data_IF_730664819355
#
_entry.id   IF_730664819355
#
_cell.length_a   1.000
_cell.length_b   1.000
_cell.length_c   1.000
_cell.angle_alpha   90.00
_cell.angle_beta   90.00
_cell.angle_gamma   90.00
#
_symmetry.space_group_name_H-M   'P 1'
#
loop_
_entity.id
_entity.type
_entity.pdbx_description
1 polymer ?
#
# COMPACT_ATOMS: atom_id res chain seq x y z
N UNK A 1 -38.53 -7.21 28.50
CA UNK A 1 -37.89 -6.43 28.85
C UNK A 1 -36.55 -6.37 27.72
N UNK A 2 -36.80 -5.56 26.62
CA UNK A 2 -36.14 -5.83 25.44
C UNK A 2 -34.65 -4.73 25.78
N UNK A 3 -33.75 -5.31 26.36
CA UNK A 3 -32.19 -5.15 26.12
C UNK A 3 -31.76 -4.22 24.79
N UNK A 4 -32.18 -3.69 24.31
CA UNK A 4 -31.70 -2.95 23.02
C UNK A 4 -30.68 -2.21 23.52
N UNK A 5 -29.53 -2.67 23.56
CA UNK A 5 -27.89 -1.96 23.99
C UNK A 5 -27.85 -1.11 22.96
N UNK A 6 -27.37 0.19 23.58
CA UNK A 6 -27.20 1.68 22.69
C UNK A 6 -26.53 1.15 21.58
N UNK A 7 -27.18 1.41 20.33
CA UNK A 7 -26.07 1.44 19.20
C UNK A 7 -25.50 2.58 18.89
N UNK A 8 -24.64 2.57 18.89
CA UNK A 8 -23.31 4.04 18.72
C UNK A 8 -23.07 4.22 17.02
N UNK A 9 -23.11 5.28 16.74
CA UNK A 9 -23.03 6.13 15.21
C UNK A 9 -20.99 5.39 15.13
N UNK A 10 -21.36 5.06 13.93
CA UNK A 10 -19.55 4.73 13.73
C UNK A 10 -18.78 5.31 14.17
N UNK A 11 -18.62 7.37 13.94
CA UNK A 11 -18.57 8.17 14.57
C UNK A 11 -17.92 8.25 15.83
N UNK A 12 -19.30 7.64 16.84
CA UNK A 12 -19.03 8.03 17.95
C UNK A 12 -18.21 6.52 18.62
N UNK A 13 -18.67 5.58 18.44
CA UNK A 13 -17.77 3.98 18.28
C UNK A 13 -16.42 4.14 17.57
N UNK A 14 -15.84 4.87 16.96
CA UNK A 14 -14.88 5.26 16.71
C UNK A 14 -13.88 5.85 17.47
N UNK A 15 -14.17 7.22 18.36
CA UNK A 15 -13.68 8.26 19.09
C UNK A 15 -13.92 7.74 20.47
N UNK A 16 -14.62 6.57 21.12
CA UNK A 16 -14.60 5.77 21.96
C UNK A 16 -13.27 4.50 22.10
N UNK A 17 -13.03 4.02 20.76
CA UNK A 17 -12.11 2.78 20.59
C UNK A 17 -10.87 3.68 20.21
N UNK A 18 -10.54 4.55 19.98
CA UNK A 18 -9.34 5.46 19.41
C UNK A 18 -9.12 5.02 18.20
N UNK A 19 -9.99 4.74 17.49
CA UNK A 19 -9.80 3.75 15.67
C UNK A 19 -10.67 5.37 14.80
N UNK A 20 -10.16 4.97 13.61
CA UNK A 20 -10.99 6.23 12.80
C UNK A 20 -11.62 5.43 11.99
N UNK A 21 -12.65 6.30 11.46
CA UNK A 21 -14.09 5.94 11.25
C UNK A 21 -13.34 5.07 9.80
N UNK A 22 -12.52 5.63 9.18
CA UNK A 22 -12.39 4.76 7.80
C UNK A 22 -11.69 3.44 8.22
N UNK A 23 -10.89 3.09 8.97
CA UNK A 23 -10.35 1.67 9.88
C UNK A 23 -11.65 1.00 9.85
N UNK A 24 -12.79 1.15 10.53
CA UNK A 24 -13.78 0.68 10.80
C UNK A 24 -14.54 0.10 10.19
N UNK A 25 -14.85 1.29 8.83
CA UNK A 25 -14.70 0.34 7.45
C UNK A 25 -14.17 -0.16 6.63
N UNK A 26 -12.83 -0.54 7.10
CA UNK A 26 -11.67 -1.45 6.68
C UNK A 26 -12.34 -2.63 7.50
N UNK A 27 -12.09 -2.80 8.64
CA UNK A 27 -12.05 -3.87 9.35
C UNK A 27 -13.39 -4.71 9.58
N UNK A 28 -14.82 -3.58 9.09
CA UNK A 28 -16.09 -4.35 8.53
C UNK A 28 -15.82 -5.66 7.20
N UNK A 29 -15.39 -4.33 6.19
CA UNK A 29 -15.25 -5.36 4.86
C UNK A 29 -14.54 -6.21 4.82
N UNK A 30 -13.33 -6.74 5.53
CA UNK A 30 -12.28 -7.62 6.22
C UNK A 30 -13.13 -8.78 7.13
N UNK A 31 -14.49 -8.08 7.49
CA UNK A 31 -15.33 -9.44 8.29
C UNK A 31 -14.68 -9.30 9.89
N UNK A 32 -13.24 -8.72 10.27
CA UNK A 32 -12.85 -8.81 11.00
C UNK A 32 -13.28 -8.30 12.48
N UNK A 33 -14.23 -6.80 12.36
CA UNK A 33 -15.19 -6.34 12.80
C UNK A 33 -16.25 -5.68 12.53
N UNK A 34 -17.36 -6.84 12.71
CA UNK A 34 -18.30 -6.52 11.86
C UNK A 34 -18.83 -5.47 12.61
N UNK A 35 -20.17 -4.15 12.07
CA UNK A 35 -21.11 -3.16 12.84
C UNK A 35 -22.36 -4.47 13.11
N UNK A 36 -23.24 -3.99 14.54
CA UNK A 36 -23.96 -4.54 14.43
C UNK A 36 -25.50 -4.81 13.63
N UNK A 37 -25.44 -3.35 13.35
CA UNK A 37 -26.42 -2.88 12.00
C UNK A 37 -26.00 -2.38 11.15
N UNK A 38 -26.35 -2.67 9.67
CA UNK A 38 -26.19 -1.77 8.64
C UNK A 38 -27.66 -0.95 8.03
N UNK A 39 -27.81 0.27 8.00
CA UNK A 39 -28.92 0.45 7.33
C UNK A 39 -28.60 0.15 6.07
N UNK A 40 -29.85 -0.53 5.54
CA UNK A 40 -30.04 -1.25 4.10
C UNK A 40 -30.16 -0.39 3.21
N UNK A 41 -30.59 0.87 3.19
CA UNK A 41 -30.69 2.18 2.40
C UNK A 41 -29.63 2.85 2.30
N UNK A 42 -29.13 3.33 3.56
CA UNK A 42 -27.97 4.77 3.54
C UNK A 42 -26.90 4.21 3.79
N UNK A 43 -26.51 2.92 4.06
CA UNK A 43 -25.44 1.99 4.31
C UNK A 43 -24.80 2.37 5.65
N UNK A 44 -25.46 2.96 6.17
CA UNK A 44 -25.05 3.65 7.80
C UNK A 44 -24.53 2.56 8.65
N UNK A 45 -23.14 2.56 9.44
CA UNK A 45 -23.29 1.62 10.10
C UNK A 45 -23.13 1.54 11.77
N UNK A 46 -23.56 0.67 12.24
CA UNK A 46 -23.98 1.32 14.20
C UNK A 46 -23.57 -0.20 14.30
N UNK A 47 -22.56 0.20 15.96
CA UNK A 47 -21.88 -0.39 16.63
C UNK A 47 -22.80 -0.90 17.79
N UNK A 48 -22.61 -1.66 18.38
CA UNK A 48 -22.87 -2.17 20.04
C UNK A 48 -21.88 -2.06 20.97
N UNK A 49 -21.96 -1.65 21.96
CA UNK A 49 -21.38 -1.30 23.51
C UNK A 49 -20.37 -1.70 23.50
N UNK A 50 -20.55 -3.66 23.26
CA UNK A 50 -20.17 -4.45 24.15
C UNK A 50 -18.60 -5.03 22.93
N UNK A 51 -19.09 -4.27 21.45
CA UNK A 51 -17.67 -4.98 20.58
C UNK A 51 -17.00 -3.44 21.05
N UNK A 52 -16.97 -2.54 21.89
CA UNK A 52 -15.69 -1.96 22.21
C UNK A 52 -14.46 -2.81 22.57
N UNK A 53 -14.65 -3.36 23.52
CA UNK A 53 -13.59 -4.49 23.81
C UNK A 53 -12.95 -5.07 22.80
N UNK A 54 -13.61 -6.09 21.88
CA UNK A 54 -12.98 -6.21 20.46
C UNK A 54 -12.19 -5.75 19.95
N UNK A 55 -12.67 -4.00 19.14
CA UNK A 55 -12.04 -3.56 18.63
C UNK A 55 -11.00 -2.85 19.48
N UNK A 56 -10.57 -2.38 20.02
CA UNK A 56 -9.84 -1.82 21.33
C UNK A 56 -8.63 -3.60 21.33
N UNK A 57 -8.63 -4.48 21.71
CA UNK A 57 -7.89 -5.75 21.32
C UNK A 57 -7.21 -5.95 19.78
N UNK A 58 -8.34 -5.62 18.52
CA UNK A 58 -7.74 -5.74 17.43
C UNK A 58 -6.54 -4.17 16.99
N UNK A 59 -7.17 -3.10 17.88
CA UNK A 59 -6.50 -2.05 17.66
C UNK A 59 -4.94 -2.28 18.28
N UNK A 60 -5.02 -2.47 19.53
CA UNK A 60 -3.43 -3.04 20.09
C UNK A 60 -2.85 -4.09 19.19
N UNK A 61 -3.24 -5.10 18.92
CA UNK A 61 -2.86 -6.06 18.30
C UNK A 61 -1.69 -5.48 16.95
N UNK A 62 -2.87 -4.20 16.12
CA UNK A 62 -2.43 -3.63 14.63
C UNK A 62 -1.23 -2.81 15.00
N UNK A 63 -1.60 -1.94 15.97
CA UNK A 63 -0.34 -1.26 16.84
C UNK A 63 0.66 -2.12 17.19
N UNK A 64 0.91 -3.19 17.49
CA UNK A 64 1.91 -4.24 17.62
C UNK A 64 2.54 -4.41 16.28
N UNK A 65 2.30 -4.38 14.80
CA UNK A 65 2.25 -4.93 13.71
C UNK A 65 1.92 -5.86 13.48
N UNK A 66 0.84 -6.82 14.22
CA UNK A 66 0.27 -8.08 13.54
C UNK A 66 -0.41 -8.07 12.14
N UNK A 67 -0.34 -9.57 11.65
CA UNK A 67 -0.87 -8.87 10.25
C UNK A 67 -2.57 -9.23 10.45
N UNK A 68 -3.48 -8.34 9.87
CA UNK A 68 -5.03 -8.72 9.94
C UNK A 68 -5.15 -10.23 10.08
N UNK A 69 -4.68 -11.02 9.15
CA UNK A 69 -5.06 -12.48 9.52
C UNK A 69 -4.49 -12.98 10.48
N UNK A 70 -3.31 -13.04 11.15
CA UNK A 70 -2.92 -13.17 12.17
C UNK A 70 -3.90 -12.60 13.65
N UNK A 71 -4.37 -11.75 13.41
CA UNK A 71 -5.31 -10.96 14.36
C UNK A 71 -6.35 -11.79 14.51
N UNK A 72 -7.33 -12.10 13.31
CA UNK A 72 -8.90 -13.20 13.15
C UNK A 72 -8.13 -13.68 14.04
N UNK A 73 -7.28 -15.05 14.09
CA UNK A 73 -6.76 -15.96 14.73
C UNK A 73 -6.90 -16.06 16.28
N UNK A 74 -6.11 -14.83 16.56
CA UNK A 74 -5.75 -14.24 18.04
C UNK A 74 -7.18 -13.72 18.72
N UNK A 75 -8.51 -13.06 18.26
CA UNK A 75 -9.69 -12.98 18.12
C UNK A 75 -10.58 -14.08 18.52
N UNK A 76 -9.81 -14.66 17.61
CA UNK A 76 -11.59 -15.60 16.98
C UNK A 76 -10.80 -17.13 17.20
N UNK A 77 -9.52 -17.75 17.34
CA UNK A 77 -9.34 -18.73 16.89
C UNK A 77 -9.11 -19.54 18.01
N UNK A 78 -8.48 -21.03 18.29
CA UNK A 78 -8.10 -21.81 19.26
C UNK A 78 -7.03 -21.19 20.23
N UNK A 79 -6.88 -21.16 21.31
CA UNK A 79 -6.03 -20.48 22.40
C UNK A 79 -4.39 -20.79 22.18
N UNK A 80 -4.45 -22.26 21.47
CA UNK A 80 -3.06 -22.74 21.33
C UNK A 80 -2.66 -21.98 20.06
N UNK A 81 -3.25 -21.99 19.08
CA UNK A 81 -3.01 -21.34 18.00
C UNK A 81 -2.88 -19.74 18.06
N UNK A 82 -3.43 -18.94 18.68
CA UNK A 82 -3.42 -17.61 19.14
C UNK A 82 -1.84 -17.33 19.57
N UNK A 83 -1.56 -18.33 20.68
CA UNK A 83 -0.24 -18.36 21.12
C UNK A 83 0.89 -18.62 20.32
N UNK A 84 1.08 -19.28 19.62
CA UNK A 84 1.84 -19.82 18.48
C UNK A 84 2.05 -18.38 17.49
N UNK A 85 0.95 -17.71 16.96
CA UNK A 85 1.10 -16.87 15.97
C UNK A 85 1.37 -15.72 17.11
N UNK A 86 1.25 -15.03 18.14
CA UNK A 86 1.92 -13.92 18.70
C UNK A 86 3.53 -14.43 19.46
N UNK A 87 3.75 -15.96 19.32
CA UNK A 87 5.30 -16.25 19.48
C UNK A 87 5.95 -15.93 18.61
N UNK A 88 5.38 -16.56 17.41
CA UNK A 88 6.10 -16.36 16.31
C UNK A 88 6.03 -14.76 15.87
N UNK A 89 5.08 -13.81 15.73
CA UNK A 89 5.27 -12.41 15.38
C UNK A 89 6.35 -11.71 16.31
N UNK A 90 6.74 -11.87 18.04
CA UNK A 90 7.42 -11.34 18.95
C UNK A 90 8.88 -12.29 18.29
N UNK A 91 9.56 -13.07 17.30
CA UNK A 91 10.21 -13.33 16.78
C UNK A 91 10.72 -12.89 15.51
N UNK A 92 9.56 -12.56 15.13
CA UNK A 92 9.77 -11.69 13.62
C UNK A 92 10.02 -10.09 14.03
N UNK A 93 9.75 -9.60 14.91
CA UNK A 93 9.74 -8.10 15.42
C UNK A 93 11.33 -8.22 16.23
N UNK A 94 11.57 -8.97 16.87
CA UNK A 94 13.07 -9.23 17.19
C UNK A 94 13.96 -9.43 16.23
N UNK A 95 14.51 -9.88 14.89
CA UNK A 95 15.14 -10.11 14.00
C UNK A 95 15.19 -8.55 13.81
N UNK A 96 13.87 -7.82 12.85
CA UNK A 96 13.44 -6.36 12.19
C UNK A 96 14.18 -5.34 13.22
N UNK A 97 14.40 -5.61 14.45
CA UNK A 97 14.43 -4.51 15.48
C UNK A 97 16.00 -4.70 15.34
N UNK A 98 16.99 -5.90 15.28
CA UNK A 98 17.97 -6.36 15.52
C UNK A 98 18.73 -5.63 13.50
N UNK A 99 18.48 -6.09 12.72
CA UNK A 99 18.75 -5.71 11.38
C UNK A 99 18.62 -4.08 11.63
N UNK A 100 17.46 -3.15 12.24
CA UNK A 100 17.46 -1.82 11.76
C UNK A 100 18.25 -1.67 12.89
N UNK A 101 18.91 -1.71 13.55
CA UNK A 101 19.65 -1.04 15.48
C UNK A 101 21.14 -1.34 14.40
N UNK A 102 21.20 -2.50 13.44
CA UNK A 102 22.75 -2.73 13.13
C UNK A 102 22.66 -1.32 11.64
N UNK A 103 21.44 -0.76 11.06
CA UNK A 103 21.46 -0.30 10.15
C UNK A 103 21.84 1.31 10.83
N UNK A 104 20.80 1.66 11.81
CA UNK A 104 21.27 3.12 12.37
C UNK A 104 22.11 3.09 13.16
N UNK A 105 23.65 2.34 14.10
CA UNK A 105 24.81 2.36 14.13
C UNK A 105 25.59 2.43 13.08
N UNK A 106 25.39 2.38 11.92
CA UNK A 106 26.27 2.31 10.88
C UNK A 106 26.10 4.28 10.48
N UNK A 107 24.71 4.46 10.42
CA UNK A 107 24.60 5.79 10.19
C UNK A 107 25.05 7.17 11.50
N UNK A 108 25.04 6.55 12.59
CA UNK A 108 25.47 7.46 13.65
C UNK A 108 26.84 7.63 13.74
N UNK A 109 27.19 7.10 12.81
CA UNK A 109 29.18 7.48 12.86
C UNK A 109 29.61 8.50 11.98
N UNK A 110 28.20 8.84 11.03
CA UNK A 110 29.13 9.33 9.90
C UNK A 110 28.78 11.24 9.29
N UNK A 111 27.87 11.29 10.86
CA UNK A 111 27.24 12.80 10.64
C UNK A 111 28.10 13.76 10.96
N UNK A 112 28.53 14.88 10.40
CA UNK A 112 28.55 16.16 11.09
C UNK A 112 27.43 17.32 10.38
N UNK A 113 27.73 18.73 11.25
CA UNK A 113 26.49 19.84 10.86
C UNK A 113 26.52 20.78 10.15
N UNK A 114 25.70 21.86 10.15
CA UNK A 114 25.68 23.61 9.45
C UNK A 114 24.79 24.04 9.46
N UNK A 115 24.53 25.29 9.46
CA UNK A 115 23.25 26.50 9.58
C UNK A 115 23.20 27.52 8.54
N UNK A 116 21.81 28.60 8.79
CA UNK A 116 21.70 28.81 8.00
C UNK A 116 21.41 30.15 7.13
N UNK A 117 20.32 30.99 6.08
CA UNK A 117 20.05 32.25 5.62
C UNK A 117 18.57 32.16 4.99
N UNK A 118 17.77 33.42 4.95
CA UNK A 118 16.61 33.75 4.41
C UNK A 118 16.08 34.23 3.16
N UNK A 119 14.80 34.39 3.20
CA UNK A 119 14.09 34.43 2.00
C UNK A 119 13.45 35.66 1.51
N UNK A 120 13.15 35.19 0.14
CA UNK A 120 12.46 36.43 -0.74
C UNK A 120 10.51 36.14 -1.64
N UNK A 121 9.91 36.97 -1.80
CA UNK A 121 8.86 36.80 -2.49
C UNK A 121 8.83 37.10 -4.09
N UNK A 122 8.27 36.52 -4.65
CA UNK A 122 7.84 36.42 -6.11
C UNK A 122 6.67 35.98 -6.76
N UNK A 123 6.26 36.36 -7.75
CA UNK A 123 5.06 35.90 -8.24
C UNK A 123 4.70 35.31 -9.53
N UNK A 124 4.04 33.79 -9.28
CA UNK A 124 4.07 32.63 -10.08
C UNK A 124 4.51 31.50 -9.77
N UNK A 125 4.54 31.26 -8.24
CA UNK A 125 5.74 30.14 -7.99
C UNK A 125 4.26 29.36 -6.52
N UNK A 126 4.86 28.17 -6.12
CA UNK A 126 4.01 27.29 -5.51
C UNK A 126 4.88 26.86 -4.56
N UNK A 127 4.59 26.94 -3.18
CA UNK A 127 5.17 26.31 -2.07
C UNK A 127 4.68 25.39 -1.11
N UNK A 128 5.45 24.23 -0.60
CA UNK A 128 4.74 23.36 0.43
C UNK A 128 6.06 23.72 1.43
N UNK A 129 5.84 23.12 2.40
CA UNK A 129 6.29 22.88 3.79
C UNK A 129 6.11 21.05 4.40
N UNK A 130 7.20 20.35 4.03
CA UNK A 130 6.33 19.03 4.06
C UNK A 130 7.73 18.60 5.52
N UNK A 131 7.54 17.01 6.07
CA UNK A 131 8.48 16.66 6.87
C UNK A 131 9.45 16.08 6.46
N UNK A 132 10.38 16.23 6.58
CA UNK A 132 11.83 15.79 5.84
C UNK A 132 12.17 14.02 5.84
N UNK A 133 11.78 13.44 7.00
CA UNK A 133 11.08 12.19 6.78
C UNK A 133 10.43 11.40 6.29
N UNK A 134 9.02 12.42 6.13
CA UNK A 134 8.00 11.92 5.17
C UNK A 134 7.83 12.27 3.35
N UNK A 135 9.08 13.31 3.49
CA UNK A 135 8.74 13.25 1.89
C UNK A 135 10.20 12.76 1.32
N UNK A 136 11.37 12.26 2.36
CA UNK A 136 12.25 10.68 1.91
C UNK A 136 11.32 9.73 1.31
N UNK A 137 10.24 9.14 2.55
CA UNK A 137 9.56 8.30 2.29
C UNK A 137 9.07 8.02 1.07
N UNK A 138 8.06 9.36 1.09
CA UNK A 138 7.57 9.35 -0.49
C UNK A 138 8.60 8.99 -1.64
N UNK A 139 9.29 9.38 -1.98
CA UNK A 139 10.49 9.47 -3.10
C UNK A 139 10.96 7.83 -2.88
N UNK A 140 10.91 7.04 -2.00
CA UNK A 140 11.43 6.04 -1.95
C UNK A 140 10.18 4.40 -2.30
N UNK A 141 9.01 5.53 -1.84
CA UNK A 141 8.04 4.71 -2.50
C UNK A 141 7.39 5.02 -3.82
N UNK A 142 7.50 5.98 -4.00
CA UNK A 142 7.39 6.54 -5.57
C UNK A 142 8.23 6.00 -6.52
N UNK A 143 9.70 6.19 -6.52
CA UNK A 143 10.77 6.23 -7.22
C UNK A 143 11.17 4.69 -8.12
N UNK A 144 10.65 4.34 -7.24
CA UNK A 144 10.60 2.35 -8.20
C UNK A 144 9.55 2.33 -9.46
N UNK A 145 8.84 3.39 -9.11
CA UNK A 145 7.72 2.89 -10.06
C UNK A 145 8.10 3.23 -11.78
N UNK A 146 8.87 4.78 -11.67
CA UNK A 146 9.55 5.72 -12.29
C UNK A 146 10.24 3.99 -13.48
N UNK A 147 10.20 4.35 -14.76
CA UNK A 147 10.59 3.66 -16.23
C UNK A 147 12.15 3.84 -16.03
N UNK A 148 12.96 2.44 -16.45
CA UNK A 148 14.27 2.44 -16.68
C UNK A 148 14.81 2.06 -17.96
N UNK A 149 15.63 1.62 -18.08
CA UNK A 149 16.69 1.24 -19.59
C UNK A 149 16.24 2.01 -20.81
N UNK A 150 15.74 0.63 -21.71
CA UNK A 150 14.95 1.04 -23.36
C UNK A 150 14.08 2.00 -22.97
N UNK A 151 13.03 1.64 -21.96
CA UNK A 151 11.82 2.37 -22.13
C UNK A 151 11.55 3.94 -21.21
N UNK A 152 12.73 4.12 -20.07
CA UNK A 152 13.31 5.36 -20.11
C UNK A 152 14.24 6.71 -21.50
N UNK A 153 14.44 5.63 -22.25
CA UNK A 153 15.49 6.37 -23.09
C UNK A 153 14.16 6.85 -24.33
N UNK A 154 13.29 5.69 -24.48
CA UNK A 154 12.66 5.87 -25.44
C UNK A 154 11.49 7.15 -24.81
N UNK A 155 11.05 7.38 -23.85
CA UNK A 155 9.81 8.02 -23.56
C UNK A 155 10.78 8.44 -21.86
N UNK A 156 11.31 9.89 -21.86
CA UNK A 156 12.35 10.06 -20.51
C UNK A 156 11.46 10.58 -19.97
N UNK A 157 10.06 11.45 -19.95
CA UNK A 157 9.13 11.09 -18.71
C UNK A 157 8.88 10.79 -17.51
N UNK A 158 9.10 8.98 -18.56
CA UNK A 158 8.30 8.16 -17.50
C UNK A 158 9.73 7.38 -16.31
N UNK A 159 11.17 8.14 -17.17
CA UNK A 159 12.05 8.02 -15.89
C UNK A 159 11.71 8.99 -14.95
N UNK A 160 11.05 9.55 -14.86
CA UNK A 160 11.34 10.72 -13.90
C UNK A 160 10.07 10.34 -12.80
N UNK A 161 10.34 11.10 -11.25
CA UNK A 161 9.04 11.57 -10.58
C UNK A 161 8.45 12.89 -10.29
N UNK A 162 7.05 12.73 -11.02
CA UNK A 162 6.64 13.90 -10.78
C UNK A 162 5.98 14.44 -9.31
N UNK A 163 6.54 15.53 -9.27
CA UNK A 163 6.30 16.11 -7.73
C UNK A 163 5.03 16.97 -8.04
N UNK A 164 4.22 17.01 -7.74
CA UNK A 164 2.78 17.91 -7.74
C UNK A 164 2.63 18.92 -6.79
N UNK A 165 2.85 19.79 -6.99
CA UNK A 165 2.20 20.72 -5.56
C UNK A 165 0.62 21.31 -5.94
N UNK A 166 -0.58 20.93 -5.89
CA UNK A 166 -1.61 21.78 -5.90
C UNK A 166 -2.42 21.05 -5.19
N UNK A 167 -4.37 21.97 -5.04
CA UNK A 167 -5.63 21.73 -3.98
C UNK A 167 -5.06 21.71 -2.59
N UNK A 168 -3.78 22.25 -1.87
CA UNK A 168 -3.31 22.21 -0.86
C UNK A 168 -2.48 20.82 -0.45
N UNK A 169 -1.92 20.12 -1.46
CA UNK A 169 -1.54 18.88 -1.08
C UNK A 169 -0.03 18.85 -1.68
N UNK A 170 1.12 18.05 -1.24
CA UNK A 170 1.77 17.54 -2.42
C UNK A 170 2.00 15.85 -2.97
N UNK A 171 2.35 16.07 -4.33
CA UNK A 171 1.61 14.72 -4.66
C UNK A 171 2.93 14.18 -5.51
N UNK A 172 3.61 13.35 -5.35
CA UNK A 172 4.60 12.42 -5.82
C UNK A 172 4.27 11.45 -6.94
N UNK A 173 4.54 11.22 -7.50
CA UNK A 173 3.93 10.42 -8.91
C UNK A 173 4.92 9.56 -9.68
N UNK A 174 4.93 8.54 -10.13
CA UNK A 174 5.83 7.85 -11.18
C UNK A 174 5.05 6.57 -11.97
N UNK A 175 5.34 6.42 -12.68
CA UNK A 175 4.87 5.31 -13.57
C UNK A 175 6.10 4.80 -14.92
N UNK A 176 5.80 3.38 -15.27
CA UNK A 176 6.68 2.59 -16.45
C UNK A 176 5.72 2.42 -17.03
N UNK A 177 4.09 2.65 -17.12
CA UNK A 177 3.01 1.86 -18.03
C UNK A 177 2.75 0.64 -17.45
N UNK A 178 3.34 -0.06 -16.67
CA UNK A 178 3.33 -1.33 -15.92
C UNK A 178 2.59 -0.88 -14.18
N UNK A 179 3.20 -0.36 -14.16
CA UNK A 179 2.49 0.67 -12.74
C UNK A 179 2.69 2.13 -12.24
N UNK A 180 1.84 2.15 -11.40
CA UNK A 180 1.51 4.16 -11.40
C UNK A 180 1.82 4.11 -9.54
N UNK A 181 2.58 4.52 -9.22
CA UNK A 181 2.51 5.12 -7.81
C UNK A 181 2.10 6.53 -7.45
N UNK A 182 1.06 6.92 -6.65
CA UNK A 182 1.37 8.06 -6.23
C UNK A 182 0.59 8.13 -4.11
N UNK A 183 1.90 8.98 -4.02
CA UNK A 183 2.29 9.26 -2.70
C UNK A 183 1.34 10.74 -2.39
N UNK A 184 0.59 10.90 -1.39
CA UNK A 184 0.30 12.22 -1.12
C UNK A 184 0.50 12.91 0.30
N UNK A 185 1.38 13.87 0.19
CA UNK A 185 1.45 14.69 1.61
C UNK A 185 0.90 16.24 1.47
N UNK A 186 0.55 15.99 2.73
CA UNK A 186 -0.21 17.52 3.33
C UNK A 186 0.76 18.24 4.32
N UNK A 187 0.97 19.09 3.54
CA UNK A 187 2.57 20.09 3.83
C UNK A 187 1.61 20.94 5.14
N UNK A 188 2.57 20.75 5.94
CA UNK A 188 2.54 21.92 7.16
C UNK A 188 1.51 23.47 6.94
N UNK A 189 2.73 23.86 5.78
CA UNK A 189 1.88 25.03 4.81
C UNK A 189 2.32 24.81 3.53
N UNK A 190 1.04 25.86 3.14
CA UNK A 190 0.98 25.77 1.36
C UNK A 190 0.70 27.05 1.18
N UNK A 191 1.54 27.47 -0.19
CA UNK A 191 1.04 28.80 -0.43
C UNK A 191 0.79 28.63 -2.39
N UNK A 192 0.79 29.25 -3.42
CA UNK A 192 0.73 29.51 -4.63
C UNK A 192 -0.30 28.80 -5.44
N UNK A 193 -0.41 28.12 -6.64
CA UNK A 193 -0.87 27.99 -7.60
C UNK A 193 -0.49 26.48 -7.70
N UNK A 194 -1.34 25.77 -8.73
CA UNK A 194 -0.92 24.59 -8.99
C UNK A 194 0.20 24.58 -10.10
N UNK A 195 0.89 23.50 -9.54
CA UNK A 195 2.51 23.48 -10.30
C UNK A 195 3.22 22.14 -9.96
N UNK A 196 3.45 21.28 -10.99
CA UNK A 196 4.03 20.14 -11.65
C UNK A 196 5.34 20.39 -11.90
N UNK A 197 6.24 19.91 -11.62
CA UNK A 197 7.88 19.25 -12.42
C UNK A 197 8.48 18.02 -12.18
N UNK A 198 9.09 18.20 -12.88
CA UNK A 198 9.56 16.31 -13.38
C UNK A 198 10.94 16.20 -12.82
N UNK A 199 11.29 15.26 -11.86
CA UNK A 199 12.68 14.80 -11.39
C UNK A 199 12.90 14.07 -11.98
N UNK A 200 14.42 13.56 -12.04
CA UNK A 200 14.67 12.37 -13.01
C UNK A 200 14.82 11.30 -11.47
N UNK A 201 14.64 10.13 -11.76
CA UNK A 201 14.41 9.35 -10.47
C UNK A 201 15.95 8.88 -9.86
N UNK A 202 17.04 9.42 -10.22
CA UNK A 202 17.84 8.92 -9.52
C UNK A 202 18.40 10.19 -8.73
N UNK A 203 17.79 11.69 -9.52
CA UNK A 203 18.00 12.80 -8.61
C UNK A 203 16.79 12.86 -7.41
N UNK A 204 16.00 12.13 -7.89
CA UNK A 204 14.68 12.31 -6.45
C UNK A 204 15.64 11.31 -5.56
N UNK A 205 15.82 10.05 -5.69
CA UNK A 205 16.81 9.25 -4.75
C UNK A 205 17.86 10.28 -4.43
N UNK A 206 18.71 10.50 -4.30
CA UNK A 206 19.51 11.66 -4.00
C UNK A 206 18.95 12.78 -3.17
N UNK A 207 18.05 13.43 -3.45
CA UNK A 207 17.03 13.96 -2.54
C UNK A 207 16.03 13.79 -1.48
N UNK A 208 16.25 12.46 -1.42
CA UNK A 208 15.57 11.56 -0.33
C UNK A 208 16.86 11.26 0.41
N UNK A 209 17.18 10.60 0.04
CA UNK A 209 19.49 10.81 1.33
C UNK A 209 19.29 12.03 2.00
N UNK A 210 19.18 13.33 0.82
CA UNK A 210 19.08 14.55 2.42
C UNK A 210 18.55 14.71 2.97
N UNK A 211 16.84 14.51 2.53
CA UNK A 211 15.62 15.35 3.12
C UNK A 211 15.20 14.67 4.24
N UNK A 212 15.76 12.76 4.88
CA UNK A 212 15.95 11.99 5.35
C UNK A 212 16.28 12.86 6.79
N UNK A 213 17.25 13.52 6.80
CA UNK A 213 18.31 14.30 7.77
C UNK A 213 17.60 15.73 7.99
N UNK A 214 16.51 15.94 7.54
CA UNK A 214 16.25 17.58 7.76
C UNK A 214 14.60 17.27 8.62
N UNK A 215 14.69 17.77 9.60
CA UNK A 215 13.16 17.62 9.84
C UNK A 215 11.95 18.58 9.59
N UNK A 216 12.26 19.51 8.76
CA UNK A 216 11.32 19.88 7.64
C UNK A 216 12.16 20.13 6.21
N UNK A 217 11.20 20.25 5.10
CA UNK A 217 11.90 20.78 3.94
C UNK A 217 10.69 21.79 2.99
N UNK A 218 11.23 22.83 2.35
CA UNK A 218 10.26 23.98 2.08
C UNK A 218 11.10 23.12 0.37
N UNK A 219 9.41 23.36 0.08
CA UNK A 219 9.96 22.95 -1.16
C UNK A 219 9.20 23.89 -2.13
N UNK A 220 9.92 24.30 -3.34
CA UNK A 220 9.27 25.82 -4.14
C UNK A 220 10.12 25.46 -5.67
N UNK A 221 8.71 25.22 -6.19
CA UNK A 221 8.30 25.77 -7.99
C UNK A 221 8.08 26.51 -8.45
N UNK A 222 8.94 27.39 -8.93
CA UNK A 222 9.19 28.81 -9.99
C UNK A 222 8.65 28.90 -11.27
N UNK A 223 7.70 29.77 -11.25
CA UNK A 223 6.85 29.57 -13.07
C UNK A 223 7.81 30.06 -13.72
N UNK A 224 9.52 30.38 -13.89
CA UNK A 224 10.22 30.56 -14.74
C UNK A 224 11.26 29.57 -14.73
N UNK A 225 11.95 29.23 -13.33
CA UNK A 225 13.03 27.93 -13.87
C UNK A 225 11.87 26.43 -14.14
N UNK A 226 12.57 26.08 -14.82
CA UNK A 226 11.98 24.75 -15.39
C UNK A 226 12.48 23.91 -13.58
N UNK A 227 12.04 23.65 -12.52
CA UNK A 227 13.09 23.01 -11.58
C UNK A 227 12.53 23.19 -10.53
N UNK A 228 12.63 22.38 -9.46
CA UNK A 228 11.97 22.77 -7.63
C UNK A 228 13.34 23.15 -6.94
N UNK A 229 13.09 24.29 -6.18
CA UNK A 229 14.03 24.45 -5.46
C UNK A 229 13.70 23.85 -3.62
N UNK A 230 14.47 22.96 -2.91
CA UNK A 230 14.17 22.60 -1.67
C UNK A 230 15.66 23.54 -0.70
N UNK A 231 14.67 23.59 0.56
CA UNK A 231 16.01 24.00 1.56
C UNK A 231 15.43 23.41 3.14
N UNK A 232 16.02 23.13 3.45
CA UNK A 232 16.20 22.57 5.11
C UNK A 232 15.18 23.70 5.83
N UNK A 233 14.11 23.01 6.39
CA UNK A 233 13.40 24.39 8.14
C UNK A 233 13.13 24.10 8.86
N UNK A 234 13.92 24.48 9.91
CA UNK A 234 14.06 24.33 11.08
C UNK A 234 13.13 25.47 11.94
N UNK A 235 12.10 24.57 13.04
CA UNK A 235 11.31 25.27 13.96
C UNK A 235 10.96 26.76 13.22
N UNK A 236 10.27 26.95 12.15
CA UNK A 236 9.51 28.40 11.96
C UNK A 236 11.01 29.14 11.58
N UNK A 237 12.13 28.88 11.43
CA UNK A 237 12.95 29.78 10.71
C UNK A 237 13.59 28.57 9.17
N UNK A 238 13.85 29.74 8.28
CA UNK A 238 14.40 29.56 7.04
C UNK A 238 16.10 29.00 6.96
N UNK A 239 16.64 27.77 7.30
CA UNK A 239 18.10 27.35 7.80
C UNK A 239 18.58 26.86 6.68
N UNK A 240 19.64 27.31 5.83
CA UNK A 240 20.02 26.94 4.36
C UNK A 240 19.96 27.62 3.21
N UNK A 241 21.02 26.76 2.47
CA UNK A 241 20.92 26.96 1.57
C UNK A 241 19.61 27.04 0.48
N UNK A 242 19.08 27.36 -0.56
CA UNK A 242 18.52 26.90 -1.54
C UNK A 242 19.20 25.61 -2.41
N UNK A 243 18.58 24.23 -2.35
CA UNK A 243 19.33 23.06 -3.58
C UNK A 243 18.48 23.02 -4.24
N UNK A 244 18.81 23.49 -5.77
CA UNK A 244 18.03 23.85 -7.08
C UNK A 244 18.40 21.85 -7.16
N UNK A 245 17.37 21.62 -8.21
CA UNK A 245 17.15 20.05 -8.58
C UNK A 245 16.09 20.71 -10.13
N UNK A 246 17.45 20.54 -11.15
CA UNK A 246 16.41 21.10 -12.66
C UNK A 246 15.69 19.68 -13.28
N UNK A 247 15.12 20.53 -13.87
CA UNK A 247 14.32 19.26 -14.86
C UNK A 247 15.39 18.67 -15.86
N UNK A 248 15.11 16.81 -15.73
CA UNK A 248 15.65 16.82 -16.97
C UNK A 248 15.55 17.13 -18.55
N UNK A 249 16.68 17.35 -19.23
CA UNK A 249 16.62 17.54 -20.55
C UNK A 249 15.78 16.71 -21.16
N UNK A 250 14.77 17.32 -22.36
CA UNK A 250 13.79 16.34 -22.79
C UNK A 250 12.39 16.15 -22.25
N UNK A 251 12.30 16.81 -21.13
CA UNK A 251 10.74 16.86 -20.67
C UNK A 251 11.22 18.33 -20.73
N UNK A 252 9.60 18.48 -21.04
CA UNK A 252 8.63 19.57 -21.11
C UNK A 252 7.75 19.61 -19.68
N UNK A 253 8.20 19.96 -18.57
CA UNK A 253 6.70 19.82 -17.07
C UNK A 253 6.61 20.95 -16.94
N UNK A 254 6.69 22.35 -16.93
CA UNK A 254 6.69 23.65 -16.39
C UNK A 254 5.69 24.42 -17.11
N UNK A 255 4.29 24.09 -16.66
CA UNK A 255 3.04 25.31 -17.36
C UNK A 255 1.79 24.81 -16.69
N UNK A 256 1.44 26.48 -16.35
CA UNK A 256 0.44 26.69 -15.96
C UNK A 256 -0.92 25.67 -16.47
N UNK A 257 -2.39 25.17 -16.21
CA UNK A 257 -2.67 24.39 -16.82
C UNK A 257 -3.35 25.26 -17.99
N UNK A 258 -3.10 26.06 -18.41
CA UNK A 258 -3.60 26.67 -19.36
C UNK A 258 -2.54 27.96 -20.25
N UNK A 259 -0.96 27.82 -20.14
CA UNK A 259 0.05 28.02 -20.73
C UNK A 259 0.65 27.60 -22.01
N UNK A 260 1.04 28.24 -23.14
CA UNK A 260 1.20 27.79 -24.61
C UNK A 260 2.37 26.69 -24.07
N UNK A 261 2.41 25.81 -24.81
CA UNK A 261 3.19 24.21 -24.70
C UNK A 261 4.05 24.68 -25.72
N UNK A 262 5.56 24.45 -25.97
CA UNK A 262 6.38 24.84 -26.78
C UNK A 262 5.71 23.23 -27.69
N UNK A 263 6.15 23.36 -29.12
CA UNK A 263 5.80 22.29 -30.17
C UNK A 263 6.64 21.36 -29.66
N UNK A 264 5.79 20.11 -28.84
CA UNK A 264 7.21 18.99 -28.95
C UNK A 264 7.53 18.14 -27.89
N UNK A 265 7.38 19.04 -26.70
CA UNK A 265 7.31 18.14 -25.21
C UNK A 265 6.95 17.46 -25.00
N UNK A 266 7.19 16.02 -24.15
CA UNK A 266 6.60 15.30 -23.59
C UNK A 266 5.91 15.03 -22.71
N UNK A 267 4.41 15.19 -22.10
CA UNK A 267 3.73 15.41 -21.41
C UNK A 267 3.70 14.04 -20.46
N UNK A 268 3.85 14.46 -18.99
CA UNK A 268 3.54 13.46 -17.91
C UNK A 268 2.24 12.81 -18.34
N UNK A 269 2.08 10.87 -18.24
CA UNK A 269 0.84 10.79 -18.57
C UNK A 269 -0.02 11.43 -17.34
N UNK A 270 -1.61 11.71 -18.24
CA UNK A 270 -2.53 11.91 -17.32
C UNK A 270 -3.04 10.97 -16.10
N UNK A 271 -2.40 10.38 -15.07
CA UNK A 271 -2.75 9.84 -14.00
C UNK A 271 -4.12 9.68 -13.14
N UNK A 272 -4.50 11.02 -13.46
CA UNK A 272 -6.09 11.49 -12.80
C UNK A 272 -7.23 10.07 -13.15
N UNK A 273 -7.23 10.67 -14.53
CA UNK A 273 -8.18 9.50 -15.30
C UNK A 273 -8.01 8.06 -15.09
N UNK A 274 -6.89 7.35 -14.59
CA UNK A 274 -6.62 6.00 -14.39
C UNK A 274 -7.44 5.96 -12.66
N UNK A 275 -7.17 6.84 -12.08
CA UNK A 275 -7.04 6.88 -10.49
C UNK A 275 -9.49 6.62 -10.57
N UNK A 276 -9.75 7.19 -11.35
CA UNK A 276 -11.32 8.21 -11.38
C UNK A 276 -11.58 6.89 -12.08
N UNK A 277 -11.11 6.02 -12.81
CA UNK A 277 -11.15 4.47 -13.81
C UNK A 277 -11.74 3.18 -12.45
N UNK A 278 -11.29 4.13 -11.58
CA UNK A 278 -10.73 2.71 -9.76
C UNK A 278 -12.12 2.78 -9.19
N UNK A 279 -13.63 3.31 -9.72
CA UNK A 279 -14.65 3.69 -8.99
C UNK A 279 -16.06 2.09 -8.76
N UNK A 280 -15.24 1.45 -9.89
CA UNK A 280 -16.11 -0.18 -9.76
C UNK A 280 -16.49 -0.51 -8.48
N UNK A 281 -17.00 -1.51 -8.63
CA UNK A 281 -17.18 -3.39 -7.39
C UNK A 281 -15.63 -3.78 -7.83
N UNK A 282 -15.16 -3.88 -6.29
CA UNK A 282 -13.63 -4.51 -6.37
C UNK A 282 -14.04 -5.57 -5.29
N UNK A 283 -13.34 -6.65 -5.50
CA UNK A 283 -12.73 -8.16 -4.87
C UNK A 283 -11.55 -7.45 -4.02
N UNK A 284 -11.51 -7.84 -2.74
CA UNK A 284 -10.49 -7.00 -1.74
C UNK A 284 -9.87 -8.85 -1.42
N UNK A 285 -8.24 -8.74 -1.60
CA UNK A 285 -7.33 -9.47 -1.08
C UNK A 285 -6.42 -8.98 0.26
N UNK A 286 -6.35 -9.35 1.09
CA UNK A 286 -5.80 -9.27 2.28
C UNK A 286 -4.29 -10.24 2.29
N UNK A 287 -3.68 -9.91 2.29
CA UNK A 287 -2.54 -11.09 2.65
C UNK A 287 -1.10 -10.55 3.35
N UNK A 288 -0.46 -11.10 4.26
CA UNK A 288 1.04 -10.65 4.90
C UNK A 288 1.34 -10.60 3.70
N UNK A 289 1.90 -8.88 3.66
CA UNK A 289 2.92 -8.23 2.32
C UNK A 289 4.57 -8.94 2.27
N UNK A 290 4.45 -9.72 3.15
CA UNK A 290 6.40 -9.96 3.11
C UNK A 290 6.55 -11.37 2.90
N UNK A 291 5.59 -12.04 3.17
CA UNK A 291 4.98 -13.17 2.57
C UNK A 291 4.52 -13.44 1.41
N UNK A 292 3.86 -12.52 0.85
CA UNK A 292 3.51 -12.50 -0.29
C UNK A 292 4.94 -12.26 -1.16
N UNK A 293 5.31 -10.55 -0.85
CA UNK A 293 6.89 -10.60 -1.54
C UNK A 293 7.98 -11.59 -2.16
N UNK A 294 7.91 -12.43 -0.72
CA UNK A 294 8.67 -13.72 -0.68
C UNK A 294 8.42 -14.89 -1.47
N UNK A 295 6.86 -14.77 -1.54
CA UNK A 295 6.10 -15.77 -2.64
C UNK A 295 6.52 -15.67 -4.13
N UNK A 296 6.37 -14.99 -4.65
CA UNK A 296 6.79 -14.06 -5.56
C UNK A 296 8.18 -13.64 -6.43
N UNK A 297 9.23 -13.06 -5.42
CA UNK A 297 10.45 -12.80 -5.72
C UNK A 297 11.49 -13.74 -6.24
N UNK A 298 12.00 -13.68 -6.79
CA UNK A 298 12.66 -14.88 -7.70
C UNK A 298 11.92 -15.75 -8.67
N UNK A 299 10.75 -15.61 -8.59
CA UNK A 299 10.18 -16.40 -10.00
C UNK A 299 10.47 -16.25 -11.07
N UNK A 300 10.85 -16.94 -11.88
CA UNK A 300 10.87 -16.33 -13.50
C UNK A 300 9.22 -16.67 -14.11
N UNK A 301 9.33 -15.88 -14.85
CA UNK A 301 7.88 -15.62 -15.79
C UNK A 301 6.81 -15.34 -15.14
N UNK A 302 5.92 -15.36 -15.51
CA UNK A 302 4.43 -15.21 -14.99
C UNK A 302 4.06 -16.01 -13.56
N UNK A 303 3.66 -15.15 -12.64
CA UNK A 303 3.04 -15.72 -11.59
C UNK A 303 1.45 -15.56 -10.96
N UNK A 304 0.69 -16.94 -10.97
CA UNK A 304 -0.52 -15.81 -10.71
C UNK A 304 -1.33 -16.58 -9.41
N UNK A 305 -1.96 -15.78 -8.66
CA UNK A 305 -2.23 -15.74 -7.54
C UNK A 305 -3.85 -16.01 -7.77
N UNK A 306 -4.26 -16.91 -6.94
CA UNK A 306 -5.41 -17.82 -7.23
C UNK A 306 -5.95 -18.48 -5.28
N UNK A 307 -6.97 -17.97 -5.26
CA UNK A 307 -8.01 -18.01 -4.29
C UNK A 307 -8.94 -19.21 -4.43
N UNK A 308 -9.00 -20.22 -4.42
CA UNK A 308 -10.33 -21.34 -4.87
C UNK A 308 -11.33 -20.64 -4.18
N UNK A 309 -12.92 -20.89 -5.00
CA UNK A 309 -13.63 -20.69 -4.02
C UNK A 309 -13.88 -21.79 -2.70
N UNK A 310 -14.98 -21.57 -1.99
CA UNK A 310 -15.12 -22.16 -0.80
C UNK A 310 -15.94 -24.03 -1.11
N UNK A 311 -16.71 -23.90 -2.47
CA UNK A 311 -17.35 -25.15 -2.83
C UNK A 311 -15.84 -26.31 -3.02
N UNK A 312 -15.02 -25.46 -3.69
CA UNK A 312 -14.03 -26.39 -4.18
C UNK A 312 -12.48 -26.97 -3.20
N UNK A 313 -12.42 -25.91 -1.96
CA UNK A 313 -11.72 -26.51 -1.14
C UNK A 313 -12.63 -27.69 -0.39
N UNK A 314 -13.38 -27.50 -0.09
CA UNK A 314 -14.73 -28.79 0.36
C UNK A 314 -14.49 -29.52 -0.71
N UNK A 315 -14.20 -29.99 -1.84
CA UNK A 315 -14.44 -31.22 -2.61
C UNK A 315 -12.96 -31.66 -2.56
N UNK A 316 -11.84 -30.53 -2.30
CA UNK A 316 -10.71 -31.49 -2.33
C UNK A 316 -10.48 -31.51 -1.34
N UNK A 317 -10.89 -31.16 0.16
CA UNK A 317 -10.33 -31.87 1.75
C UNK A 317 -11.46 -33.13 1.54
N UNK A 318 -12.79 -33.28 1.15
CA UNK A 318 -13.34 -34.85 1.04
C UNK A 318 -12.48 -35.43 0.01
N UNK A 319 -11.86 -35.35 -0.70
CA UNK A 319 -10.92 -35.85 -1.91
C UNK A 319 -9.99 -36.57 -0.59
N UNK A 320 -9.02 -35.88 -0.22
CA UNK A 320 -8.10 -36.23 0.40
C UNK A 320 -8.56 -37.10 1.96
N UNK A 321 -9.66 -36.78 2.47
CA UNK A 321 -10.08 -37.77 3.42
C UNK A 321 -10.25 -38.98 3.20
N UNK A 322 -11.06 -39.25 1.51
CA UNK A 322 -10.85 -40.28 0.93
C UNK A 322 -9.99 -41.00 0.90
N UNK A 323 -8.76 -40.70 0.13
CA UNK A 323 -7.52 -40.83 -0.18
C UNK A 323 -6.53 -41.33 0.74
N UNK A 324 -6.68 -40.95 2.30
CA UNK A 324 -6.27 -41.28 3.26
C UNK A 324 -6.94 -42.68 4.26
N UNK A 325 -8.31 -42.99 3.57
CA UNK A 325 -8.87 -44.13 4.64
C UNK A 325 -8.94 -45.23 3.72
N UNK A 326 -8.50 -45.25 2.53
CA UNK A 326 -8.08 -45.79 1.04
C UNK A 326 -6.94 -46.91 1.79
N UNK A 327 -5.76 -45.64 2.62
CA UNK A 327 -4.51 -46.71 2.81
C UNK A 327 -3.96 -47.28 4.51
N UNK A 328 -5.11 -46.88 5.03
CA UNK A 328 -5.59 -47.48 6.56
C UNK A 328 -6.39 -48.52 6.25
N UNK A 329 -6.43 -49.69 5.69
CA UNK A 329 -7.75 -50.65 5.70
C UNK A 329 -8.09 -50.87 7.03
N UNK A 330 -9.36 -51.01 7.72
CA UNK A 330 -10.29 -51.38 8.19
C UNK A 330 -11.10 -50.51 8.74
N UNK A 331 -12.42 -50.88 8.30
CA UNK A 331 -13.77 -50.72 8.97
C UNK A 331 -14.01 -49.63 10.35
N UNK A 332 -14.83 -48.94 10.12
CA UNK A 332 -16.16 -48.91 10.84
C UNK A 332 -17.01 -48.32 10.36
N UNK A 333 -18.30 -48.42 9.65
CA UNK A 333 -19.22 -47.64 9.13
C UNK A 333 -20.54 -46.96 10.29
N UNK A 334 -19.83 -45.76 10.80
CA UNK A 334 -20.36 -44.73 11.38
C UNK A 334 -20.36 -43.56 10.79
N UNK A 335 -21.65 -43.25 10.48
CA UNK A 335 -21.69 -42.03 9.20
C UNK A 335 -22.03 -40.48 10.38
N UNK A 336 -20.78 -40.56 11.11
CA UNK A 336 -20.74 -39.19 10.89
C UNK A 336 -20.50 -38.28 9.97
N UNK A 337 -21.20 -37.15 10.06
CA UNK A 337 -21.26 -36.13 8.79
C UNK A 337 -20.29 -35.85 9.04
N UNK A 338 -19.00 -35.38 8.36
CA UNK A 338 -18.01 -34.11 8.14
C UNK A 338 -18.76 -33.35 8.09
N UNK A 339 -18.96 -32.42 9.29
CA UNK A 339 -19.38 -30.74 9.04
C UNK A 339 -18.07 -30.60 8.55
N UNK A 340 -18.07 -29.67 7.42
CA UNK A 340 -17.25 -28.75 6.94
C UNK A 340 -16.70 -27.99 8.35
N UNK A 341 -15.67 -27.88 8.26
CA UNK A 341 -14.98 -26.87 9.31
C UNK A 341 -15.20 -25.85 8.67
N UNK A 342 -15.70 -24.88 10.25
CA UNK A 342 -16.43 -23.41 9.20
C UNK A 342 -15.26 -22.77 9.77
N UNK A 343 -14.14 -22.84 9.88
CA UNK A 343 -13.30 -22.04 9.90
C UNK A 343 -12.07 -21.88 9.31
N UNK A 344 -12.02 -22.81 8.58
CA UNK A 344 -11.17 -22.83 7.53
C UNK A 344 -11.03 -21.60 6.45
N UNK A 345 -9.58 -20.82 7.16
CA UNK A 345 -8.97 -19.58 6.51
C UNK A 345 -8.58 -19.75 4.88
N UNK A 346 -9.46 -18.99 4.19
CA UNK A 346 -9.17 -19.21 2.85
C UNK A 346 -7.55 -19.20 2.36
N UNK A 347 -7.14 -19.55 1.91
CA UNK A 347 -5.49 -19.67 1.57
C UNK A 347 -5.50 -19.01 -0.04
N UNK A 348 -4.49 -18.06 -0.15
CA UNK A 348 -4.05 -17.73 -1.75
C UNK A 348 -2.49 -18.66 -1.72
N UNK A 349 -3.02 -19.63 -3.07
CA UNK A 349 -2.23 -20.13 -3.69
C UNK A 349 -1.35 -19.05 -5.00
N UNK A 350 0.18 -19.11 -4.29
CA UNK A 350 1.26 -18.36 -5.27
C UNK A 350 1.83 -19.48 -6.33
N UNK A 351 1.20 -19.15 -7.79
CA UNK A 351 2.08 -20.59 -8.36
C UNK A 351 2.59 -20.00 -9.98
N UNK A 352 3.72 -20.26 -10.22
CA UNK A 352 4.04 -19.76 -11.72
C UNK A 352 5.86 -20.07 -11.49
N UNK A 353 6.78 -20.29 -12.36
CA UNK A 353 8.01 -20.33 -12.80
C UNK A 353 8.35 -21.54 -12.77
N UNK A 354 9.56 -22.21 -12.31
CA UNK A 354 10.18 -23.02 -11.91
C UNK A 354 9.95 -23.58 -10.27
N UNK A 355 9.09 -23.35 -9.41
CA UNK A 355 9.14 -23.44 -7.97
C UNK A 355 7.62 -23.97 -7.93
N UNK A 356 7.76 -24.52 -6.15
CA UNK A 356 6.74 -25.28 -6.08
C UNK A 356 5.71 -24.17 -5.81
N UNK A 357 4.48 -24.32 -5.57
CA UNK A 357 3.31 -23.79 -5.43
C UNK A 357 3.36 -23.25 -3.82
N UNK A 358 3.32 -21.53 -3.48
CA UNK A 358 3.00 -21.51 -1.79
C UNK A 358 2.33 -21.04 -1.57
N UNK A 359 1.25 -21.54 -0.33
CA UNK A 359 0.24 -20.94 0.03
C UNK A 359 0.13 -19.85 1.38
N UNK A 360 -0.52 -18.98 1.15
CA UNK A 360 -0.55 -18.08 2.19
C UNK A 360 -1.92 -17.51 2.89
N UNK A 361 -1.89 -17.31 3.84
CA UNK A 361 -3.18 -17.07 4.69
C UNK A 361 -3.49 -15.73 3.87
N UNK A 362 -4.92 -16.13 4.11
CA UNK A 362 -5.88 -14.50 3.27
C UNK A 362 -6.90 -14.61 3.66
N UNK A 363 -7.46 -13.60 3.61
CA UNK A 363 -8.95 -12.66 3.53
C UNK A 363 -9.06 -12.47 2.03
N UNK A 364 -9.78 -12.88 1.39
CA UNK A 364 -10.45 -12.41 0.06
C UNK A 364 -12.51 -12.03 0.37
N UNK A 365 -12.77 -10.88 0.41
CA UNK A 365 -14.22 -10.49 0.18
C UNK A 365 -14.52 -10.31 -0.86
N UNK A 366 -15.44 -11.37 -1.96
CA UNK A 366 -15.79 -11.75 -3.39
C UNK A 366 -15.90 -13.35 -3.80
N UNK A 367 -15.94 -13.13 -4.96
CA UNK A 367 -15.81 -14.25 -5.44
C UNK A 367 -14.06 -15.37 -5.96
N UNK A 368 -14.20 -16.30 -5.85
CA UNK A 368 -12.59 -16.93 -6.22
C UNK A 368 -12.08 -16.17 -7.46
N UNK A 369 -11.01 -15.98 -6.87
CA UNK A 369 -9.74 -15.13 -7.69
C UNK A 369 -8.80 -15.81 -8.23
N UNK A 370 -8.27 -15.52 -9.38
CA UNK A 370 -7.23 -15.88 -10.14
C UNK A 370 -7.29 -14.81 -11.03
N UNK A 371 -5.81 -14.80 -10.80
CA UNK A 371 -5.14 -13.66 -11.68
C UNK A 371 -3.60 -13.27 -11.57
N UNK A 372 -2.88 -12.83 -13.03
CA UNK A 372 -1.56 -13.02 -13.21
C UNK A 372 -0.38 -11.79 -13.20
N UNK A 373 0.43 -11.71 -12.72
CA UNK A 373 1.47 -10.81 -12.52
C UNK A 373 2.90 -11.13 -13.07
N UNK A 374 3.42 -10.02 -13.69
CA UNK A 374 4.61 -10.59 -13.88
C UNK A 374 5.50 -10.33 -12.29
N UNK A 375 6.23 -10.74 -11.85
CA UNK A 375 7.21 -10.51 -10.70
C UNK A 375 8.00 -9.31 -10.55
N UNK A 376 8.66 -8.91 -12.04
CA UNK A 376 9.04 -7.54 -12.04
C UNK A 376 8.14 -6.20 -11.63
N UNK A 377 7.29 -6.58 -11.72
CA UNK A 377 6.28 -5.36 -11.75
C UNK A 377 5.47 -5.68 -10.45
N UNK A 378 5.48 -6.90 -9.95
CA UNK A 378 4.41 -6.85 -8.53
C UNK A 378 5.33 -6.62 -7.21
N UNK A 379 6.30 -7.33 -7.43
CA UNK A 379 7.49 -7.19 -6.16
C UNK A 379 7.90 -5.73 -5.44
N UNK A 380 7.93 -5.22 -6.32
CA UNK A 380 8.09 -3.75 -6.47
C UNK A 380 6.93 -2.65 -5.40
N UNK A 381 6.50 -2.98 -6.33
CA UNK A 381 4.66 -2.23 -5.52
C UNK A 381 5.01 -3.19 -3.96
N UNK A 382 5.03 -4.74 -4.16
CA UNK A 382 5.14 -4.56 -2.59
C UNK A 382 6.42 -3.97 -1.52
N UNK A 383 7.06 -4.25 -2.17
CA UNK A 383 8.10 -2.79 -1.05
C UNK A 383 7.71 -2.23 -0.73
N UNK A 384 7.45 -1.26 -1.92
CA UNK A 384 6.79 0.01 -1.47
C UNK A 384 6.04 0.05 -0.84
N UNK A 385 5.13 -1.07 -0.06
CA UNK A 385 4.08 -0.16 1.35
C UNK A 385 4.92 -0.51 2.38
N UNK A 386 4.19 0.01 3.30
CA UNK A 386 4.47 -0.03 4.74
C UNK A 386 3.74 -1.35 5.45
N UNK A 387 3.25 -1.38 6.53
CA UNK A 387 3.14 -2.22 7.35
C UNK A 387 3.30 -3.59 6.91
N UNK A 388 2.25 -4.53 7.99
CA UNK A 388 2.69 -5.76 7.50
C UNK A 388 1.40 -6.51 6.41
N UNK A 389 0.48 -6.00 6.58
CA UNK A 389 -0.37 -6.42 5.55
C UNK A 389 0.07 -5.43 4.30
N UNK A 390 -0.67 -6.22 2.97
CA UNK A 390 -1.32 -5.70 1.59
C UNK A 390 -2.68 -5.79 1.19
N UNK A 391 -3.52 -4.66 1.00
CA UNK A 391 -4.57 -4.72 0.33
C UNK A 391 -4.37 -4.68 -0.82
N UNK A 392 -4.84 -5.74 -1.58
CA UNK A 392 -5.00 -5.44 -3.45
C UNK A 392 -6.73 -5.39 -4.07
N UNK A 393 -7.17 -4.35 -4.60
CA UNK A 393 -8.59 -4.08 -5.25
C UNK A 393 -8.42 -4.52 -6.58
N UNK A 394 -9.04 -5.82 -6.47
CA UNK A 394 -9.10 -6.30 -7.92
C UNK A 394 -10.72 -6.39 -8.85
N UNK A 395 -11.18 -5.40 -9.86
CA UNK A 395 -12.21 -5.42 -10.28
C UNK A 395 -12.35 -6.46 -11.63
N UNK A 396 -10.87 -7.02 -12.10
CA UNK A 396 -11.18 -7.82 -13.30
C UNK A 396 -9.68 -8.49 -13.44
N UNK A 397 -9.17 -9.43 -14.11
CA UNK A 397 -7.85 -9.90 -14.50
C UNK A 397 -7.03 -9.27 -15.33
N UNK A 398 -7.69 -8.47 -16.05
CA UNK A 398 -7.29 -7.57 -17.48
C UNK A 398 -7.29 -5.67 -17.20
N UNK A 399 -8.11 -5.48 -15.96
CA UNK A 399 -7.83 -4.31 -15.56
C UNK A 399 -6.96 -4.00 -14.56
N UNK A 400 -6.50 -2.70 -14.02
CA UNK A 400 -5.00 -2.27 -13.19
C UNK A 400 -5.53 -2.88 -11.82
N UNK A 401 -4.97 -3.59 -11.04
CA UNK A 401 -4.94 -3.59 -9.63
C UNK A 401 -4.40 -2.59 -8.61
N UNK A 402 -5.22 -2.49 -7.47
CA UNK A 402 -4.73 -1.07 -6.74
C UNK A 402 -4.53 -1.92 -5.53
N UNK A 403 -2.91 -1.79 -5.25
CA UNK A 403 -2.39 -2.52 -4.24
C UNK A 403 -1.76 -1.18 -2.89
N UNK A 404 -2.42 -1.01 -1.56
CA UNK A 404 -2.08 -0.48 -0.59
C UNK A 404 -1.45 -1.23 0.53
N UNK A 405 -0.98 -0.24 1.16
CA UNK A 405 -0.89 -0.85 2.66
C UNK A 405 -2.53 -0.40 3.72
N UNK A 406 -3.19 -1.35 4.41
CA UNK A 406 -3.92 -1.01 5.40
C UNK A 406 -3.56 0.07 6.80
N UNK A 407 -2.20 0.35 6.53
CA UNK A 407 -1.85 1.60 7.34
C UNK A 407 -1.66 2.56 6.95
N UNK A 408 -1.65 2.55 5.87
CA UNK A 408 -0.78 3.86 4.79
C UNK A 408 -2.20 4.49 3.99
N UNK A 409 -3.35 5.17 4.21
CA UNK A 409 -4.10 5.63 3.16
C UNK A 409 -3.81 6.88 2.08
N UNK A 410 -2.24 7.68 2.15
CA UNK A 410 -2.03 8.21 1.51
C UNK A 410 -0.78 7.58 0.32
N UNK A 411 -0.64 6.13 0.47
CA UNK A 411 -0.06 5.98 -0.08
C UNK A 411 -1.03 4.77 -1.63
N UNK A 412 -0.95 4.59 -2.62
CA UNK A 412 -1.50 3.98 -3.94
C UNK A 412 -0.53 3.53 -4.84
N UNK A 413 -0.57 2.33 -5.33
CA UNK A 413 0.30 1.90 -6.26
C UNK A 413 -0.95 1.04 -7.17
N UNK A 414 -0.47 1.02 -8.68
CA UNK A 414 -1.57 0.36 -9.48
C UNK A 414 -0.77 -0.59 -10.24
N UNK A 415 -0.93 -1.83 -10.29
CA UNK A 415 -0.28 -2.80 -10.69
C UNK A 415 -0.79 -3.45 -12.24
N UNK A 416 -0.41 -3.35 -13.22
CA UNK A 416 -1.16 -4.33 -14.35
C UNK A 416 -0.71 -5.19 -14.38
N UNK A 417 -2.07 -6.67 -14.34
CA UNK A 417 -1.88 -7.55 -14.52
C UNK A 417 -1.95 -8.37 -15.86
N UNK A 418 -1.16 -9.20 -15.99
CA UNK A 418 -0.42 -10.03 -17.19
C UNK A 418 -1.35 -10.64 -17.57
N UNK A 419 -2.09 -11.03 -18.93
CA UNK A 419 -3.01 -11.42 -19.46
C UNK A 419 -2.33 -12.76 -19.59
N UNK A 420 -3.12 -13.85 -18.71
CA UNK A 420 -3.00 -14.88 -18.57
C UNK A 420 -2.99 -16.11 -19.55
N UNK A 421 -2.10 -16.82 -20.34
CA UNK A 421 -1.90 -17.54 -21.39
C UNK A 421 -2.82 -18.98 -21.65
N UNK A 422 -4.43 -18.74 -20.45
CA UNK A 422 -4.98 -19.53 -20.09
C UNK A 422 -6.14 -19.64 -20.69
N UNK A 423 -6.06 -19.32 -21.63
CA UNK A 423 -7.67 -19.44 -22.29
C UNK A 423 -7.81 -19.97 -23.68
N UNK A 424 -7.33 -20.99 -24.14
CA UNK A 424 -7.41 -21.46 -24.87
C UNK A 424 -9.18 -22.63 -24.75
N UNK A 425 -10.43 -22.31 -25.11
CA UNK A 425 -10.85 -23.34 -25.49
C UNK A 425 -10.76 -24.33 -26.40
#
# INVERSE_FOLDING_TARGET
MDDTGELLSIGAFARQVGLAPSALRFYDDCGVLRPDQVDGATGYRRYAAEQAARAVRLRRLREAGLPLVDVAVVLDGPQEAAREVLRDHLERMRRTADEAHAVVAGFLREAPGGVPGEATDGNGWARARVGGAELASAVRQVAPAAARGATAQEMPVLGCVALELADGEVRLIATDRYRLAVRVLRPEEFAGGPRQVLIGADAARSLAEWAVRQVSVDVECDGETAGVRLRSGANGANVGDWREVPEPVGTAGGGSAEGHLAKGAARFPDYRMVLEDLAAERQRLIVDRVGLRDAVAGRSGVVSLSVPSRAKCEAEGRQRAVSRETRDGLVDVSRETAEADPEAVPMLEVAGGDRQPVRLKAVLTGRALRIAFDPAVLVPALEAGVGPDVLMEIVSADRPVVVRSADQGSFTTLVMPVRGAGGRR
#
